data_IF_981471723522
#
_entry.id   IF_981471723522
#
_cell.length_a   1.000
_cell.length_b   1.000
_cell.length_c   1.000
_cell.angle_alpha   90.00
_cell.angle_beta   90.00
_cell.angle_gamma   90.00
#
_symmetry.space_group_name_H-M   'P 1'
#
loop_
_entity.id
_entity.type
_entity.pdbx_description
1 polymer ?
#
# COMPACT_ATOMS: atom_id res chain seq x y z
N UNK A 1 26.27 -14.80 16.64
CA UNK A 1 24.92 -13.83 15.81
C UNK A 1 26.09 -13.61 14.59
N UNK A 2 25.62 -14.72 13.48
CA UNK A 2 26.52 -14.49 12.21
C UNK A 2 25.58 -13.15 11.31
N UNK A 3 26.73 -12.21 11.25
CA UNK A 3 26.30 -11.22 10.78
C UNK A 3 26.33 -11.82 9.31
N UNK A 4 25.32 -11.53 8.92
CA UNK A 4 24.68 -11.52 7.44
C UNK A 4 25.09 -10.01 6.58
N UNK A 5 26.61 -9.35 5.56
CA UNK A 5 26.81 -8.85 5.31
C UNK A 5 26.09 -9.03 3.76
N UNK A 6 24.75 -8.66 3.59
CA UNK A 6 24.32 -8.24 2.00
C UNK A 6 24.87 -7.52 1.55
N UNK A 7 26.15 -8.00 0.94
CA UNK A 7 27.14 -7.02 -0.26
C UNK A 7 26.39 -6.77 -1.43
N UNK A 8 25.24 -5.45 -1.81
CA UNK A 8 24.79 -5.26 -3.22
C UNK A 8 25.67 -5.82 -4.44
N UNK A 9 25.36 -6.38 -4.95
CA UNK A 9 26.27 -7.26 -6.20
C UNK A 9 26.51 -5.35 -6.89
N UNK A 10 27.75 -4.93 -7.21
CA UNK A 10 27.49 -3.83 -7.49
C UNK A 10 27.58 -3.32 -9.01
N UNK A 11 27.31 -4.34 -9.69
CA UNK A 11 26.83 -4.18 -11.26
C UNK A 11 25.25 -4.01 -10.99
N UNK A 12 24.33 -4.30 -9.76
CA UNK A 12 23.06 -4.28 -9.94
C UNK A 12 22.63 -2.62 -9.77
N UNK A 13 23.55 -2.04 -8.66
CA UNK A 13 23.28 -0.86 -8.52
C UNK A 13 23.61 0.16 -8.97
N UNK A 14 24.90 -0.08 -10.35
CA UNK A 14 24.95 0.58 -10.89
C UNK A 14 24.16 0.69 -12.45
N UNK A 15 23.69 -0.72 -12.50
CA UNK A 15 22.45 -0.99 -13.68
C UNK A 15 21.48 0.35 -13.13
N UNK A 16 20.86 -0.03 -12.18
CA UNK A 16 19.85 0.73 -11.41
C UNK A 16 19.92 2.29 -11.43
N UNK A 17 20.95 2.90 -11.02
CA UNK A 17 21.35 4.51 -11.59
C UNK A 17 21.52 4.74 -12.60
N UNK A 18 21.80 3.92 -13.64
CA UNK A 18 21.36 4.13 -15.01
C UNK A 18 20.11 4.37 -15.49
N UNK A 19 19.61 3.37 -15.21
CA UNK A 19 18.09 3.07 -15.40
C UNK A 19 17.27 4.06 -14.93
N UNK A 20 17.13 4.54 -13.75
CA UNK A 20 17.40 5.91 -13.13
C UNK A 20 17.34 7.21 -13.76
N UNK A 21 18.12 7.58 -14.32
CA UNK A 21 18.76 8.61 -15.06
C UNK A 21 18.17 8.58 -16.19
N UNK A 22 17.64 7.71 -16.69
CA UNK A 22 16.87 6.87 -17.84
C UNK A 22 15.35 7.72 -17.79
N UNK A 23 14.97 7.28 -16.75
CA UNK A 23 13.53 7.40 -16.02
C UNK A 23 12.89 8.62 -15.70
N UNK A 24 14.27 9.77 -15.49
CA UNK A 24 13.93 10.49 -14.77
C UNK A 24 13.14 11.69 -15.96
N UNK A 25 14.30 11.60 -17.46
CA UNK A 25 13.26 12.16 -18.45
C UNK A 25 12.03 12.34 -18.44
N UNK A 26 11.29 11.36 -18.04
CA UNK A 26 9.96 11.05 -18.42
C UNK A 26 9.08 11.57 -17.07
N UNK A 27 7.91 11.46 -17.20
CA UNK A 27 6.91 12.00 -15.75
C UNK A 27 6.85 10.58 -15.17
N UNK A 28 6.62 11.07 -13.86
CA UNK A 28 6.30 9.84 -12.96
C UNK A 28 5.33 8.70 -13.05
N UNK A 29 4.13 8.96 -13.96
CA UNK A 29 2.70 8.69 -14.29
C UNK A 29 3.40 7.91 -15.21
N UNK A 30 4.12 8.47 -16.27
CA UNK A 30 4.21 7.53 -18.06
C UNK A 30 5.39 6.51 -17.65
N UNK A 31 6.22 6.44 -16.57
CA UNK A 31 7.18 5.52 -16.48
C UNK A 31 6.54 4.85 -14.86
N UNK A 32 5.30 5.08 -14.48
CA UNK A 32 4.26 3.85 -13.91
C UNK A 32 3.77 3.16 -15.30
N UNK A 33 3.16 3.86 -15.91
CA UNK A 33 2.87 2.67 -17.44
C UNK A 33 3.36 1.92 -18.05
N UNK A 34 4.69 2.14 -17.93
CA UNK A 34 6.27 1.67 -19.40
C UNK A 34 6.10 0.34 -18.12
N UNK A 35 6.28 0.63 -16.83
CA UNK A 35 7.00 -0.39 -16.09
C UNK A 35 5.65 -1.30 -16.17
N UNK A 36 4.13 -0.76 -15.64
CA UNK A 36 3.18 -1.59 -15.73
C UNK A 36 3.34 -2.60 -16.67
N UNK A 37 3.32 -2.00 -18.30
CA UNK A 37 3.43 -2.49 -19.16
C UNK A 37 4.55 -3.39 -19.39
N UNK A 38 5.51 -3.26 -19.32
CA UNK A 38 6.63 -4.17 -19.28
C UNK A 38 6.88 -5.71 -17.70
N UNK A 39 5.66 -5.36 -16.91
CA UNK A 39 5.46 -6.24 -16.12
C UNK A 39 4.39 -7.67 -16.55
N UNK A 40 3.48 -6.52 -16.87
CA UNK A 40 2.31 -7.16 -17.40
C UNK A 40 2.73 -8.28 -18.83
N UNK A 41 3.78 -8.10 -19.59
CA UNK A 41 4.50 -9.04 -20.62
C UNK A 41 4.96 -9.67 -19.67
N UNK A 42 6.11 -9.19 -18.73
CA UNK A 42 6.56 -10.46 -17.82
C UNK A 42 5.79 -11.75 -17.24
N UNK A 43 4.69 -11.30 -16.72
CA UNK A 43 3.60 -12.17 -15.84
C UNK A 43 2.86 -13.06 -17.05
N UNK A 44 3.10 -12.31 -18.44
CA UNK A 44 1.97 -13.23 -19.50
C UNK A 44 3.14 -14.04 -20.20
N UNK A 45 4.53 -14.39 -19.54
CA UNK A 45 5.65 -14.97 -19.83
C UNK A 45 5.21 -16.69 -19.78
N UNK A 46 5.92 -18.16 -20.31
CA UNK A 46 5.47 -19.11 -20.10
C UNK A 46 6.62 -19.22 -18.57
N UNK A 47 6.11 -20.22 -17.84
CA UNK A 47 6.49 -20.68 -16.76
C UNK A 47 8.21 -20.48 -16.10
N UNK A 48 8.70 -21.42 -17.54
CA UNK A 48 10.33 -21.54 -17.08
C UNK A 48 11.00 -20.39 -17.36
N UNK A 49 10.38 -18.94 -18.08
CA UNK A 49 10.87 -17.51 -18.21
C UNK A 49 11.26 -16.80 -16.68
N UNK A 50 9.41 -17.51 -16.25
CA UNK A 50 9.23 -16.44 -14.72
C UNK A 50 10.50 -17.26 -13.65
N UNK A 51 10.17 -18.77 -13.60
CA UNK A 51 10.76 -18.98 -12.69
C UNK A 51 11.96 -18.70 -12.72
N UNK A 52 13.18 -18.40 -14.21
CA UNK A 52 14.11 -18.10 -14.77
C UNK A 52 14.54 -16.61 -14.08
N UNK A 53 13.35 -16.01 -14.21
CA UNK A 53 13.54 -14.39 -13.50
C UNK A 53 13.61 -14.65 -12.10
N UNK A 54 12.92 -15.36 -11.59
CA UNK A 54 12.63 -15.26 -9.75
C UNK A 54 14.03 -16.15 -9.38
N UNK A 55 14.88 -16.91 -9.99
CA UNK A 55 16.26 -17.36 -9.75
C UNK A 55 17.03 -16.30 -9.30
N UNK A 56 17.09 -15.11 -10.34
CA UNK A 56 18.14 -13.78 -10.47
C UNK A 56 17.69 -13.08 -9.21
N UNK A 57 16.23 -12.63 -8.76
CA UNK A 57 15.82 -11.53 -8.24
C UNK A 57 15.66 -12.18 -6.94
N UNK A 58 15.10 -13.24 -6.61
CA UNK A 58 14.49 -13.42 -5.42
C UNK A 58 15.37 -14.54 -4.54
N UNK A 59 14.99 -13.46 -3.10
CA UNK A 59 15.93 -14.34 -1.65
C UNK A 59 14.91 -15.39 -1.07
N UNK A 60 15.54 -16.54 -1.66
CA UNK A 60 15.00 -18.08 -0.79
C UNK A 60 15.56 -17.97 0.56
N UNK A 61 15.28 -17.42 1.59
CA UNK A 61 15.92 -17.83 2.66
C UNK A 61 15.05 -18.39 3.93
N UNK A 62 14.75 -19.64 4.17
CA UNK A 62 13.37 -20.23 5.19
C UNK A 62 13.34 -19.31 6.28
N UNK A 63 14.38 -18.83 6.94
CA UNK A 63 14.47 -17.60 7.91
C UNK A 63 13.60 -16.40 7.57
N UNK A 64 13.61 -15.77 6.50
CA UNK A 64 12.47 -14.92 6.04
C UNK A 64 11.11 -15.24 5.73
N UNK A 65 10.52 -16.53 5.84
CA UNK A 65 9.17 -17.30 6.15
C UNK A 65 8.76 -16.75 7.49
N UNK A 66 7.43 -16.33 7.56
CA UNK A 66 6.22 -16.42 8.50
C UNK A 66 5.11 -16.82 8.05
N UNK A 67 4.19 -17.43 9.23
CA UNK A 67 3.15 -17.46 9.25
C UNK A 67 2.38 -16.15 9.44
N UNK A 68 1.35 -15.84 9.09
CA UNK A 68 0.60 -15.08 9.47
C UNK A 68 -0.83 -14.69 8.74
N UNK A 69 -1.60 -14.68 9.83
CA UNK A 69 -3.06 -15.20 9.14
C UNK A 69 -3.30 -16.59 8.66
N UNK A 70 -2.46 -17.69 9.19
CA UNK A 70 -2.48 -18.65 8.99
C UNK A 70 -2.61 -19.22 7.48
N UNK A 71 -1.37 -18.00 6.99
CA UNK A 71 -1.07 -17.96 5.22
C UNK A 71 0.44 -18.11 5.59
N UNK A 72 1.53 -18.70 4.71
CA UNK A 72 2.81 -18.49 4.50
C UNK A 72 2.77 -17.60 3.84
N UNK A 73 4.09 -16.28 4.17
CA UNK A 73 4.60 -15.30 3.40
C UNK A 73 5.77 -15.55 3.31
N UNK A 74 6.30 -16.06 2.46
CA UNK A 74 7.65 -16.61 1.73
C UNK A 74 8.97 -15.21 2.31
N UNK A 75 8.58 -14.27 2.29
CA UNK A 75 9.04 -12.97 3.27
C UNK A 75 9.15 -11.94 3.77
N UNK A 76 9.69 -11.28 4.60
CA UNK A 76 8.52 -9.95 5.10
C UNK A 76 8.47 -8.65 4.16
N UNK A 77 8.86 -8.31 3.08
CA UNK A 77 9.14 -7.88 2.32
C UNK A 77 8.25 -8.00 1.22
N UNK A 78 6.89 -6.40 1.36
CA UNK A 78 5.35 -6.39 0.63
C UNK A 78 5.61 -5.53 -0.13
N UNK A 79 5.10 -5.46 -1.77
CA UNK A 79 4.38 -4.57 -1.99
C UNK A 79 3.34 -3.19 -1.43
N UNK A 80 3.63 -2.24 -1.34
CA UNK A 80 2.78 -1.25 -0.62
C UNK A 80 1.61 -0.70 -1.77
N UNK A 81 0.21 -0.80 -1.44
CA UNK A 81 -0.55 -0.26 -2.13
C UNK A 81 -0.23 1.09 -2.74
N UNK A 82 -0.85 0.86 -4.16
CA UNK A 82 -0.82 2.69 -4.82
C UNK A 82 -0.25 2.31 -5.88
N UNK A 83 0.69 1.11 -6.39
CA UNK A 83 1.05 0.97 -7.96
C UNK A 83 0.22 0.00 -8.15
N UNK A 84 0.13 -0.91 -7.62
CA UNK A 84 -1.09 -1.92 -8.56
C UNK A 84 -1.91 -1.84 -8.47
N UNK A 85 -3.34 -0.59 -8.23
CA UNK A 85 -4.45 -0.05 -8.39
C UNK A 85 -5.74 -0.87 -8.46
N UNK A 86 -5.41 -1.93 -9.40
CA UNK A 86 -6.23 -2.45 -10.08
C UNK A 86 -6.16 -3.93 -10.12
N UNK A 87 -5.28 -4.91 -9.58
CA UNK A 87 -4.69 -5.99 -9.10
C UNK A 87 -4.55 -6.95 -10.66
N UNK A 88 -4.00 -6.12 -11.77
CA UNK A 88 -3.32 -6.55 -12.70
C UNK A 88 -2.33 -6.73 -12.97
N UNK A 89 -1.69 -7.01 -12.11
CA UNK A 89 -0.06 -7.97 -11.91
C UNK A 89 -0.18 -8.44 -10.44
N UNK A 90 -1.12 -9.11 -10.47
CA UNK A 90 -1.38 -9.46 -8.75
C UNK A 90 -0.40 -11.12 -8.90
N UNK A 91 -0.06 -11.43 -10.20
CA UNK A 91 0.69 -13.15 -10.33
C UNK A 91 1.95 -12.47 -10.65
N UNK A 92 2.83 -11.46 -10.99
CA UNK A 92 3.99 -10.84 -11.10
C UNK A 92 4.62 -10.59 -9.65
N UNK A 93 4.29 -10.15 -8.88
CA UNK A 93 5.00 -9.88 -7.97
C UNK A 93 6.32 -10.57 -6.94
N UNK A 94 5.53 -11.88 -6.92
CA UNK A 94 6.32 -13.17 -6.34
C UNK A 94 7.24 -13.23 -7.28
N UNK A 95 7.17 -12.89 -8.54
CA UNK A 95 8.01 -13.20 -9.84
C UNK A 95 9.16 -12.46 -9.56
N UNK A 96 9.20 -11.05 -8.96
CA UNK A 96 10.31 -10.11 -9.06
C UNK A 96 10.75 -9.71 -7.46
N UNK A 97 10.05 -10.87 -6.91
CA UNK A 97 11.08 -10.77 -5.72
C UNK A 97 9.89 -10.69 -4.16
N UNK A 98 9.09 -10.00 -4.18
CA UNK A 98 8.10 -10.02 -3.27
C UNK A 98 7.15 -11.04 -2.09
N UNK A 99 7.18 -10.95 -0.79
CA UNK A 99 6.21 -11.87 -0.43
C UNK A 99 5.22 -12.09 -0.40
N UNK A 100 4.97 -10.54 -0.98
CA UNK A 100 3.23 -10.67 -1.07
C UNK A 100 3.36 -9.39 -1.76
N UNK A 101 1.71 -8.92 -1.80
CA UNK A 101 1.11 -7.27 -2.49
C UNK A 101 0.18 -6.85 -1.93
N UNK A 102 -0.10 -5.63 -1.47
CA UNK A 102 -0.81 -4.83 -1.32
C UNK A 102 -1.32 -4.24 -2.12
N UNK A 103 -2.55 -4.69 -2.87
CA UNK A 103 -3.22 -4.01 -4.19
C UNK A 103 -4.42 -2.74 -4.12
N UNK A 104 -4.46 -2.37 -4.74
CA UNK A 104 -5.21 -0.99 -4.68
C UNK A 104 -4.29 0.16 -4.41
N UNK A 105 -5.22 1.38 -3.88
CA UNK A 105 -6.77 1.67 -3.06
C UNK A 105 -7.82 1.27 -4.35
N UNK A 106 -8.82 0.39 -4.01
CA UNK A 106 -9.72 0.23 -4.70
C UNK A 106 -10.95 0.88 -4.18
N UNK A 107 -12.01 1.33 -4.54
CA UNK A 107 -13.46 1.78 -4.09
C UNK A 107 -14.24 0.95 -4.87
N UNK A 108 -15.54 1.16 -4.07
CA UNK A 108 -16.35 0.23 -4.36
C UNK A 108 -17.45 0.38 -6.12
N UNK A 109 -17.27 2.04 -6.28
CA UNK A 109 -17.01 2.47 -7.85
C UNK A 109 -16.23 2.69 -7.99
N UNK A 110 -15.33 2.63 -9.46
CA UNK A 110 -14.27 3.15 -10.48
C UNK A 110 -14.66 4.16 -10.41
N UNK A 111 -13.31 5.01 -10.53
CA UNK A 111 -13.29 6.53 -10.21
C UNK A 111 -12.37 6.87 -10.88
N UNK A 112 -11.55 8.12 -11.47
CA UNK A 112 -10.12 8.40 -12.40
C UNK A 112 -9.46 9.42 -11.47
N UNK A 113 -9.73 9.41 -10.59
CA UNK A 113 -8.77 10.03 -9.51
C UNK A 113 -8.88 11.50 -10.07
N UNK A 114 -7.80 12.12 -9.46
CA UNK A 114 -7.49 13.59 -9.40
C UNK A 114 -7.25 14.41 -10.51
N UNK A 115 -7.37 15.37 -11.05
CA UNK A 115 -6.82 15.51 -12.77
C UNK A 115 -4.78 15.28 -12.57
N UNK A 116 -4.13 14.95 -13.45
CA UNK A 116 -3.15 15.11 -13.71
C UNK A 116 -2.54 16.86 -13.63
N UNK A 117 -1.34 16.81 -13.46
CA UNK A 117 -0.07 16.49 -13.21
C UNK A 117 -0.70 16.37 -11.67
N UNK A 118 -0.34 14.83 -11.07
CA UNK A 118 -0.84 14.40 -9.71
C UNK A 118 0.54 13.60 -9.26
N UNK A 119 1.27 13.32 -9.94
CA UNK A 119 2.55 12.60 -9.11
C UNK A 119 3.96 13.38 -9.65
N UNK A 120 4.59 13.81 -8.62
CA UNK A 120 5.41 14.57 -8.80
C UNK A 120 6.59 13.94 -7.72
N UNK A 121 8.15 14.28 -8.18
CA UNK A 121 9.29 13.84 -7.76
C UNK A 121 9.96 14.85 -7.12
N UNK A 122 10.53 14.61 -5.80
CA UNK A 122 11.63 15.60 -4.67
C UNK A 122 12.77 14.57 -5.51
N UNK A 123 13.78 14.79 -5.98
CA UNK A 123 15.42 14.44 -5.85
C UNK A 123 16.16 14.19 -4.43
N UNK A 124 15.97 15.87 -4.93
CA UNK A 124 16.96 15.98 -3.35
C UNK A 124 16.62 15.18 -2.19
N UNK A 125 15.57 15.37 -2.00
CA UNK A 125 14.45 14.42 -0.67
C UNK A 125 14.70 12.82 -1.14
N UNK A 126 14.84 12.60 -2.19
CA UNK A 126 14.39 11.26 -1.93
C UNK A 126 12.82 10.55 -2.19
N UNK A 127 12.16 11.83 -2.45
CA UNK A 127 11.19 11.79 -2.04
C UNK A 127 10.02 11.83 -3.55
N UNK A 128 8.63 11.10 -3.03
CA UNK A 128 7.44 11.64 -3.98
C UNK A 128 6.29 12.29 -3.38
N UNK A 129 5.94 13.50 -3.94
CA UNK A 129 4.38 13.65 -3.84
C UNK A 129 3.23 13.49 -4.42
N UNK A 130 2.42 13.02 -4.62
CA UNK A 130 1.23 12.20 -4.69
C UNK A 130 0.09 12.98 -3.96
N UNK A 131 -0.80 13.19 -5.01
CA UNK A 131 -2.37 13.44 -5.00
C UNK A 131 -3.14 12.36 -5.58
N UNK A 132 -3.44 11.57 -6.21
CA UNK A 132 -3.89 10.56 -6.98
C UNK A 132 -5.05 10.47 -7.01
N UNK A 133 -5.84 10.77 -5.32
CA UNK A 133 -7.43 10.30 -5.43
C UNK A 133 -8.03 9.08 -5.73
N UNK A 134 -7.31 7.80 -5.31
CA UNK A 134 -7.77 6.62 -5.32
C UNK A 134 -8.35 6.48 -6.78
N UNK A 135 -7.88 6.82 -7.90
CA UNK A 135 -8.05 5.95 -9.61
C UNK A 135 -7.82 4.88 -9.57
N UNK A 136 -9.15 3.94 -9.98
CA UNK A 136 -9.36 2.69 -10.12
C UNK A 136 -10.48 2.49 -10.62
N UNK A 137 -10.55 1.33 -11.33
CA UNK A 137 -11.98 0.77 -11.83
C UNK A 137 -12.96 0.30 -11.43
N UNK A 138 -12.62 -0.10 -9.86
CA UNK A 138 -13.77 -0.58 -8.77
C UNK A 138 -13.73 -1.54 -8.09
N UNK A 139 -14.37 -1.95 -7.21
CA UNK A 139 -14.30 -3.45 -6.57
C UNK A 139 -14.75 -4.63 -7.52
N UNK A 140 -15.61 -4.21 -8.34
CA UNK A 140 -16.16 -5.51 -9.30
C UNK A 140 -15.47 -5.42 -10.37
N UNK A 141 -14.45 -4.67 -11.16
CA UNK A 141 -13.56 -5.07 -12.27
C UNK A 141 -11.91 -5.58 -11.33
N UNK A 142 -11.43 -5.28 -10.49
CA UNK A 142 -11.08 -5.44 -9.66
C UNK A 142 -11.45 -7.44 -9.09
N UNK A 143 -12.17 -7.46 -8.22
CA UNK A 143 -12.62 -8.69 -8.88
C UNK A 143 -12.55 -10.01 -10.22
N UNK A 144 -12.75 -9.24 -10.91
CA UNK A 144 -12.52 -10.33 -12.24
C UNK A 144 -11.55 -10.13 -12.52
N UNK A 145 -10.52 -9.74 -12.31
CA UNK A 145 -9.19 -9.59 -12.31
C UNK A 145 -8.61 -10.21 -11.51
N UNK A 146 -8.32 -10.63 -10.08
CA UNK A 146 -8.51 -11.23 -9.58
C UNK A 146 -8.90 -12.73 -9.48
N UNK A 147 -10.06 -13.28 -9.90
CA UNK A 147 -10.59 -14.43 -9.79
C UNK A 147 -9.67 -15.05 -11.03
N UNK A 148 -9.48 -14.06 -12.20
CA UNK A 148 -8.69 -15.16 -13.09
C UNK A 148 -6.83 -14.98 -13.01
N UNK A 149 -6.81 -14.20 -11.96
CA UNK A 149 -5.48 -15.05 -11.65
C UNK A 149 -4.87 -16.41 -11.49
N UNK A 150 -3.51 -16.21 -12.41
CA UNK A 150 -3.04 -17.56 -12.06
C UNK A 150 -1.97 -18.53 -11.31
N UNK A 151 -1.67 -17.56 -10.24
CA UNK A 151 -0.82 -18.09 -9.44
C UNK A 151 -1.92 -18.05 -8.15
N UNK A 152 -0.81 -18.43 -6.66
CA UNK A 152 -1.56 -18.60 -5.43
C UNK A 152 -0.64 -17.12 -4.45
N UNK A 153 -0.20 -16.46 -5.21
CA UNK A 153 0.72 -15.43 -4.29
C UNK A 153 0.18 -14.74 -3.70
N UNK A 154 0.54 -14.39 -2.78
CA UNK A 154 -0.45 -13.55 -1.49
C UNK A 154 -0.66 -12.51 -1.80
N UNK A 155 -1.67 -12.08 -1.42
CA UNK A 155 -1.99 -10.56 -1.81
C UNK A 155 -3.03 -10.36 -0.63
N UNK A 156 -2.87 -9.07 -0.63
CA UNK A 156 -4.18 -8.25 0.75
C UNK A 156 -4.59 -7.36 -0.38
N UNK A 157 -5.78 -6.83 -0.19
CA UNK A 157 -6.40 -5.71 -1.07
C UNK A 157 -6.70 -4.07 -0.04
N UNK A 158 -6.22 -3.23 -0.72
CA UNK A 158 -6.53 -2.14 0.39
C UNK A 158 -7.98 -1.36 -0.15
N UNK A 159 -9.08 -1.19 0.08
CA UNK A 159 -9.97 -0.24 0.49
C UNK A 159 -10.01 0.68 1.18
N UNK A 160 -10.94 1.97 0.10
CA UNK A 160 -11.24 3.33 0.28
C UNK A 160 -12.44 3.54 0.04
N UNK A 161 -12.92 4.34 0.50
CA UNK A 161 -14.02 5.45 0.52
C UNK A 161 -14.33 6.26 -1.12
N UNK A 162 -15.08 5.51 -2.13
CA UNK A 162 -15.69 6.10 -3.20
C UNK A 162 -15.33 7.98 -3.13
N UNK A 163 -15.05 8.21 -3.66
CA UNK A 163 -15.03 9.98 -3.62
C UNK A 163 -16.27 10.52 -3.47
N UNK A 164 -17.28 10.40 -4.21
CA UNK A 164 -18.72 11.08 -4.50
C UNK A 164 -19.42 10.48 -3.27
N UNK A 165 -19.61 9.25 -2.57
CA UNK A 165 -19.88 9.05 -1.16
C UNK A 165 -19.76 9.80 -0.24
N UNK A 166 -20.95 10.19 0.43
CA UNK A 166 -21.06 10.81 1.57
C UNK A 166 -20.68 10.39 2.70
N UNK A 167 -19.59 10.99 3.76
CA UNK A 167 -19.23 10.49 4.89
C UNK A 167 -20.21 9.45 5.82
N UNK A 168 -21.48 9.49 5.85
CA UNK A 168 -22.56 9.41 6.52
C UNK A 168 -22.77 7.78 6.01
N UNK A 169 -21.98 7.61 4.52
CA UNK A 169 -22.65 6.71 3.62
C UNK A 169 -21.22 5.72 3.61
N UNK A 170 -20.37 6.08 4.13
CA UNK A 170 -19.11 5.35 4.21
C UNK A 170 -18.53 3.93 4.79
N UNK A 171 -20.03 3.40 5.52
CA UNK A 171 -19.37 2.31 6.17
C UNK A 171 -20.39 1.38 4.43
N UNK A 172 -21.00 1.74 4.27
CA UNK A 172 -21.62 0.55 3.02
C UNK A 172 -20.74 0.45 1.89
N UNK A 173 -20.06 1.66 1.95
CA UNK A 173 -19.24 2.04 0.47
C UNK A 173 -17.97 0.79 0.71
N UNK A 174 -17.48 0.71 2.01
CA UNK A 174 -16.70 -0.44 2.43
C UNK A 174 -17.05 -1.59 2.45
N UNK A 175 -18.46 -1.87 3.19
CA UNK A 175 -19.59 -3.25 3.02
C UNK A 175 -19.16 -3.46 1.79
N UNK A 176 -19.29 -2.41 0.74
CA UNK A 176 -19.94 -3.56 -0.63
C UNK A 176 -18.48 -4.13 -1.27
N UNK A 177 -17.24 -2.59 -1.17
CA UNK A 177 -15.91 -3.31 -1.84
C UNK A 177 -15.72 -4.46 -1.19
N UNK A 178 -15.41 -4.69 0.89
CA UNK A 178 -15.06 -5.94 1.37
C UNK A 178 -16.12 -7.44 0.63
N UNK A 179 -17.17 -7.66 0.72
CA UNK A 179 -18.05 -8.44 0.42
C UNK A 179 -17.50 -8.89 -1.69
N UNK A 180 -17.24 -7.83 -1.86
CA UNK A 180 -16.81 -8.48 -3.88
C UNK A 180 -15.24 -8.76 -3.62
N UNK A 181 -14.49 -8.24 -3.06
CA UNK A 181 -13.03 -8.22 -2.74
C UNK A 181 -12.09 -9.32 -1.73
N UNK A 182 -13.18 -9.78 -0.54
CA UNK A 182 -12.90 -10.86 0.81
C UNK A 182 -12.16 -11.37 0.47
N UNK A 183 -12.85 -12.54 -0.35
CA UNK A 183 -12.46 -14.16 -0.49
C UNK A 183 -11.19 -14.45 -1.89
N UNK A 184 -10.83 -12.58 -2.33
CA UNK A 184 -10.15 -13.25 -3.31
C UNK A 184 -8.62 -12.54 -2.64
N UNK A 185 -8.19 -12.25 -1.34
CA UNK A 185 -7.29 -11.75 -0.85
C UNK A 185 -7.04 -12.93 0.45
N UNK A 186 -5.83 -13.05 0.95
CA UNK A 186 -5.38 -12.97 1.94
C UNK A 186 -6.01 -12.11 3.34
N UNK A 187 -5.74 -11.13 2.93
CA UNK A 187 -6.33 -9.90 4.27
C UNK A 187 -6.62 -8.69 3.24
N UNK A 188 -7.55 -7.77 4.17
CA UNK A 188 -8.33 -6.35 3.66
C UNK A 188 -7.25 -5.70 4.50
N UNK A 189 -7.30 -4.08 3.66
CA UNK A 189 -6.18 -3.22 4.39
C UNK A 189 -7.90 -1.89 4.30
N UNK A 190 -8.46 -1.87 5.46
CA UNK A 190 -9.41 -0.35 5.12
C UNK A 190 -8.42 0.90 5.57
N UNK A 191 -8.51 1.57 4.19
CA UNK A 191 -7.58 2.73 4.11
C UNK A 191 -8.58 3.78 4.39
N UNK A 192 -8.36 4.47 5.84
CA UNK A 192 -9.02 5.60 6.10
C UNK A 192 -8.18 7.00 6.13
N UNK A 193 -6.94 6.90 5.65
CA UNK A 193 -5.11 7.91 5.86
C UNK A 193 -5.29 8.62 4.65
N UNK A 194 -6.31 8.30 3.15
CA UNK A 194 -5.44 9.10 2.14
C UNK A 194 -5.53 10.59 2.61
N UNK A 195 -4.46 11.76 2.32
CA UNK A 195 -4.93 12.92 2.03
C UNK A 195 -5.64 13.65 0.84
N UNK A 196 -5.70 12.86 0.22
CA UNK A 196 -5.95 13.10 -1.68
C UNK A 196 -7.52 13.04 -1.85
N UNK A 197 -8.30 12.47 -0.79
CA UNK A 197 -9.77 12.58 -0.65
C UNK A 197 -10.20 13.43 0.44
N UNK A 198 -11.38 14.31 -0.15
CA UNK A 198 -11.40 15.25 0.83
C UNK A 198 -12.56 14.49 1.67
N UNK A 199 -12.06 14.69 3.39
CA UNK A 199 -12.83 14.51 4.53
C UNK A 199 -12.33 13.16 4.88
N UNK A 200 -11.39 12.62 4.02
CA UNK A 200 -11.04 11.12 4.26
C UNK A 200 -10.88 10.60 5.40
N UNK A 201 -9.82 11.50 6.08
CA UNK A 201 -9.20 11.70 7.52
C UNK A 201 -9.59 12.26 8.77
N UNK A 202 -10.96 12.32 8.62
CA UNK A 202 -11.91 12.62 9.37
C UNK A 202 -12.52 11.36 9.98
N UNK A 203 -12.39 10.27 8.76
CA UNK A 203 -13.02 9.10 9.42
C UNK A 203 -12.21 8.37 10.08
N UNK A 204 -10.89 8.61 10.53
CA UNK A 204 -9.93 7.83 11.49
C UNK A 204 -10.21 8.49 13.37
N UNK A 205 -11.23 9.54 13.22
CA UNK A 205 -11.84 9.45 14.69
C UNK A 205 -12.77 8.04 15.00
N UNK A 206 -12.15 7.72 15.86
CA UNK A 206 -12.97 6.38 16.73
C UNK A 206 -14.47 6.24 16.13
N UNK A 207 -14.95 7.32 16.68
CA UNK A 207 -16.49 7.20 16.28
C UNK A 207 -17.16 7.07 14.71
N UNK A 208 -16.31 7.82 13.86
CA UNK A 208 -16.67 7.58 12.82
C UNK A 208 -16.10 6.41 11.82
N UNK A 209 -14.46 5.70 12.62
CA UNK A 209 -14.05 4.95 12.45
C UNK A 209 -14.65 3.20 12.58
N UNK A 210 -15.16 3.19 13.96
CA UNK A 210 -15.76 1.94 14.46
C UNK A 210 -17.05 1.29 13.07
N UNK A 211 -18.58 2.38 12.62
CA UNK A 211 -18.68 1.30 12.14
C UNK A 211 -18.51 1.20 10.49
N UNK A 212 -17.12 1.71 10.24
CA UNK A 212 -17.11 1.35 9.02
C UNK A 212 -16.14 -0.04 8.70
N UNK A 213 -15.28 -0.79 10.45
CA UNK A 213 -14.51 -1.52 10.55
C UNK A 213 -15.78 -2.63 11.10
N UNK A 214 -16.41 -2.57 12.00
CA UNK A 214 -18.02 -3.23 11.61
C UNK A 214 -18.14 -3.79 10.76
N UNK A 215 -18.39 -2.92 9.31
CA UNK A 215 -19.25 -3.10 8.64
C UNK A 215 -18.65 -3.91 7.25
N UNK A 216 -17.35 -3.57 7.20
CA UNK A 216 -16.18 -4.48 6.41
C UNK A 216 -15.91 -6.27 7.09
N UNK A 217 -15.79 -6.15 8.99
CA UNK A 217 -16.28 -7.45 9.17
C UNK A 217 -17.11 -8.11 9.11
N UNK A 218 -18.03 -8.02 9.09
CA UNK A 218 -19.58 -8.23 8.74
C UNK A 218 -19.45 -8.84 7.12
N UNK A 219 -19.06 -8.04 6.84
CA UNK A 219 -19.01 -8.51 4.82
C UNK A 219 -17.59 -9.55 4.71
N UNK A 220 -17.07 -9.82 5.56
CA UNK A 220 -16.08 -11.30 4.99
C UNK A 220 -15.76 -11.94 6.37
N UNK A 221 -14.96 -12.86 6.02
CA UNK A 221 -14.43 -13.38 7.17
C UNK A 221 -12.61 -13.42 6.88
N UNK A 222 -12.21 -12.62 6.07
CA UNK A 222 -10.98 -12.28 5.65
C UNK A 222 -10.04 -11.38 6.85
N UNK A 223 -9.11 -11.62 7.06
CA UNK A 223 -8.52 -10.81 8.40
C UNK A 223 -8.48 -9.36 7.62
N UNK A 224 -9.02 -8.59 8.58
CA UNK A 224 -9.30 -7.27 8.33
C UNK A 224 -7.77 -5.85 9.07
N UNK A 225 -7.44 -5.58 8.50
CA UNK A 225 -6.65 -4.37 9.09
C UNK A 225 -7.02 -3.27 8.57
N UNK A 226 -6.29 -2.05 9.68
CA UNK A 226 -6.72 -0.58 9.41
C UNK A 226 -5.22 0.14 8.92
N UNK A 227 -5.18 1.22 8.10
CA UNK A 227 -4.30 1.97 7.94
C UNK A 227 -4.63 3.42 7.87
N UNK A 228 -3.39 4.02 8.91
CA UNK A 228 -3.39 5.22 9.66
C UNK A 228 -2.62 6.21 9.02
N UNK A 229 -2.53 7.61 9.07
CA UNK A 229 -1.94 8.54 8.37
C UNK A 229 -0.57 8.81 9.60
N UNK A 230 0.47 9.00 9.22
CA UNK A 230 1.55 9.56 10.27
C UNK A 230 1.40 10.63 10.73
N UNK A 231 0.39 11.68 10.69
CA UNK A 231 0.13 12.77 10.93
C UNK A 231 -0.98 13.25 11.91
N UNK A 232 -1.58 11.99 12.59
CA UNK A 232 -2.27 11.65 13.69
C UNK A 232 -1.15 11.82 15.09
N UNK A 233 -1.78 12.40 15.82
CA UNK A 233 -1.83 12.58 17.40
C UNK A 233 -1.59 11.59 17.61
N UNK A 234 -0.34 11.62 19.03
CA UNK A 234 -0.23 10.32 19.48
C UNK A 234 -0.81 9.54 20.72
N UNK A 235 -2.20 10.26 21.02
CA UNK A 235 -3.62 9.90 21.40
C UNK A 235 -4.61 9.52 20.19
N UNK A 236 -4.09 9.79 19.29
CA UNK A 236 -5.55 9.43 18.13
C UNK A 236 -4.62 7.76 17.71
N UNK A 237 -3.39 7.33 17.53
CA UNK A 237 -2.93 6.27 17.26
C UNK A 237 -3.35 5.32 18.72
N UNK A 238 -3.16 5.72 19.56
CA UNK A 238 -3.43 4.80 20.43
C UNK A 238 -4.94 4.60 20.67
N UNK A 239 -5.96 5.81 20.66
CA UNK A 239 -7.23 5.27 20.25
C UNK A 239 -7.56 4.55 18.89
N UNK A 240 -7.00 4.75 18.07
CA UNK A 240 -6.83 3.76 16.77
C UNK A 240 -6.53 2.46 16.92
N UNK A 241 -5.78 2.36 17.90
CA UNK A 241 -5.25 0.94 18.47
C UNK A 241 -6.22 -0.05 19.28
N UNK A 242 -6.60 1.08 19.94
CA UNK A 242 -7.59 0.57 21.46
C UNK A 242 -9.04 0.31 20.76
N UNK A 243 -9.26 0.75 19.73
CA UNK A 243 -10.04 0.20 18.73
C UNK A 243 -10.28 -0.43 18.14
N UNK A 244 -8.93 -1.00 17.82
CA UNK A 244 -8.50 -2.10 16.87
C UNK A 244 -8.59 -3.41 17.72
N UNK A 245 -8.28 -2.96 18.81
CA UNK A 245 -7.89 -4.57 19.79
C UNK A 245 -9.45 -4.94 20.42
N UNK A 246 -10.53 -4.03 20.50
CA UNK A 246 -11.71 -3.90 20.90
C UNK A 246 -12.57 -4.65 19.87
N UNK A 247 -12.75 -4.42 18.44
CA UNK A 247 -13.20 -4.92 17.25
C UNK A 247 -12.75 -6.27 17.26
N UNK A 248 -11.51 -6.73 17.58
CA UNK A 248 -10.84 -7.52 17.04
C UNK A 248 -10.17 -7.92 16.01
N UNK A 249 -10.08 -7.16 15.80
CA UNK A 249 -9.33 -6.70 14.43
C UNK A 249 -8.13 -7.74 14.06
N UNK A 250 -7.13 -8.22 12.78
CA UNK A 250 -5.91 -9.02 12.57
C UNK A 250 -5.20 -7.70 12.77
N UNK A 251 -4.85 -6.34 12.33
CA UNK A 251 -3.78 -5.88 12.20
C UNK A 251 -3.49 -4.19 11.87
N UNK A 252 -2.56 -3.43 11.84
CA UNK A 252 -2.46 -2.32 11.72
C UNK A 252 -1.57 -2.25 10.26
N UNK A 253 -1.59 -0.79 9.27
CA UNK A 253 -1.05 -0.78 8.44
C UNK A 253 -0.53 0.77 9.05
N UNK A 254 0.66 0.91 9.08
CA UNK A 254 1.51 2.39 9.43
C UNK A 254 2.97 2.39 8.74
N UNK A 255 2.79 3.47 7.98
CA UNK A 255 1.70 4.38 7.70
C UNK A 255 1.44 4.70 6.23
N UNK A 256 0.46 6.02 6.45
CA UNK A 256 0.27 6.61 4.67
C UNK A 256 1.16 7.37 4.82
N UNK A 257 1.12 8.31 3.87
CA UNK A 257 1.77 9.50 3.37
C UNK A 257 1.55 10.80 4.20
N UNK A 258 2.53 11.45 4.61
CA UNK A 258 2.29 12.63 5.60
C UNK A 258 2.14 14.17 4.20
N UNK A 259 1.08 14.78 4.98
CA UNK A 259 1.37 15.89 4.96
C UNK A 259 2.22 17.22 4.92
N UNK A 260 2.86 17.04 6.19
CA UNK A 260 3.87 17.61 6.15
C UNK A 260 5.13 18.06 5.42
N UNK A 261 5.45 19.21 5.28
CA UNK A 261 6.80 19.76 4.82
C UNK A 261 7.43 19.86 5.32
N UNK A 262 7.71 20.19 6.27
CA UNK A 262 9.06 20.15 7.18
C UNK A 262 10.27 19.21 7.19
N UNK A 263 11.54 20.22 6.96
CA UNK A 263 12.83 19.60 6.89
C UNK A 263 12.94 19.22 5.27
N UNK A 264 12.26 19.44 3.90
CA UNK A 264 12.45 19.08 2.94
C UNK A 264 13.96 19.93 2.49
N UNK A 265 14.20 19.47 1.21
CA UNK A 265 15.65 20.20 0.75
C UNK A 265 15.33 21.02 -0.32
N UNK A 266 14.45 20.56 -1.01
CA UNK A 266 13.66 21.16 -2.10
C UNK A 266 12.64 22.15 -1.63
N UNK A 267 13.22 23.67 -2.77
CA UNK A 267 12.75 24.97 -2.36
C UNK A 267 11.52 25.07 -1.83
N UNK A 268 10.87 25.66 -1.41
CA UNK A 268 9.10 25.65 -0.78
C UNK A 268 8.46 26.14 -1.85
N UNK A 269 9.12 27.49 -2.30
CA UNK A 269 8.53 27.91 -3.63
C UNK A 269 8.52 26.40 -5.23
N UNK A 270 9.35 25.64 -5.00
CA UNK A 270 8.94 25.00 -5.63
C UNK A 270 7.93 23.32 -5.53
N UNK A 271 7.99 23.27 -4.39
CA UNK A 271 6.69 22.51 -3.91
C UNK A 271 5.31 22.97 -3.34
N UNK A 272 5.43 24.28 -3.30
CA UNK A 272 4.12 24.67 -3.00
C UNK A 272 3.84 25.14 -4.84
N UNK A 273 4.55 25.21 -5.82
CA UNK A 273 3.97 24.94 -7.49
C UNK A 273 3.61 23.47 -7.94
N UNK A 274 3.73 22.67 -6.94
CA UNK A 274 3.40 21.17 -6.79
C UNK A 274 1.82 21.10 -6.17
N UNK A 275 1.27 21.77 -5.64
CA UNK A 275 -0.07 21.89 -4.81
C UNK A 275 -0.19 20.84 -3.65
N UNK A 276 -1.37 20.27 -3.30
CA UNK A 276 -1.46 19.56 -2.57
C UNK A 276 -1.23 18.38 -2.79
N UNK A 277 -0.78 17.35 -1.53
CA UNK A 277 -0.78 16.38 -1.73
C UNK A 277 -0.32 15.26 -0.49
N UNK A 278 0.03 13.78 -0.88
CA UNK A 278 0.99 13.49 1.04
C UNK A 278 2.84 13.16 -0.09
N UNK A 279 3.27 13.32 0.71
CA UNK A 279 4.82 12.97 0.62
C UNK A 279 5.23 11.67 1.28
N UNK A 280 5.79 11.16 0.66
CA UNK A 280 6.25 9.70 1.17
C UNK A 280 7.80 9.82 0.92
N UNK A 281 8.32 8.46 1.25
CA UNK A 281 10.07 8.39 1.21
C UNK A 281 10.68 8.66 2.59
N UNK A 282 12.03 9.33 2.86
CA UNK A 282 12.73 9.81 3.80
C UNK A 282 12.29 10.79 4.16
N UNK A 283 11.11 11.83 4.44
CA UNK A 283 10.36 12.89 4.87
C UNK A 283 9.75 12.28 5.86
N UNK A 284 9.16 11.15 5.69
CA UNK A 284 8.03 10.29 6.91
C UNK A 284 8.78 9.10 7.32
N UNK A 285 9.38 8.92 7.03
CA UNK A 285 10.41 7.51 7.83
C UNK A 285 10.38 7.29 8.94
N UNK A 286 10.70 8.67 9.67
CA UNK A 286 10.91 8.93 11.28
C UNK A 286 9.84 8.84 12.14
N UNK A 287 9.22 9.64 11.38
CA UNK A 287 7.60 9.64 11.89
C UNK A 287 6.95 8.33 12.24
N UNK A 288 6.80 7.75 10.89
CA UNK A 288 6.41 6.22 10.67
C UNK A 288 7.09 5.36 11.72
N UNK A 289 8.22 5.07 11.58
CA UNK A 289 8.83 4.55 12.91
C UNK A 289 8.64 4.17 14.14
N UNK A 290 8.04 5.94 14.53
CA UNK A 290 7.69 6.21 15.76
C UNK A 290 6.41 5.68 15.97
N UNK A 291 5.57 5.82 15.20
CA UNK A 291 3.85 5.64 14.78
C UNK A 291 4.16 3.90 15.45
N UNK A 292 4.96 3.15 14.28
CA UNK A 292 5.09 1.54 14.22
C UNK A 292 5.62 1.07 15.68
N UNK A 293 6.74 1.56 16.09
CA UNK A 293 7.07 1.53 17.81
C UNK A 293 6.02 1.71 18.88
N UNK A 294 5.55 3.13 18.69
CA UNK A 294 4.08 2.95 19.47
C UNK A 294 3.09 2.15 19.61
N UNK A 295 2.59 1.95 18.38
CA UNK A 295 1.67 0.19 18.36
C UNK A 295 1.94 -0.47 18.74
N UNK A 296 3.73 -0.92 18.32
CA UNK A 296 3.95 -2.21 18.80
C UNK A 296 4.34 -2.02 20.50
N UNK A 297 4.44 -1.30 21.21
CA UNK A 297 4.27 -0.69 22.49
C UNK A 297 2.78 -0.81 22.98
N UNK A 298 1.87 -0.58 22.26
CA UNK A 298 0.54 -0.79 22.76
C UNK A 298 -0.50 -2.13 22.46
N UNK A 299 0.06 -2.37 21.87
CA UNK A 299 -0.73 -3.82 21.29
C UNK A 299 0.20 -5.18 20.76
N UNK A 300 1.37 -4.90 21.64
CA UNK A 300 2.06 -6.19 21.70
C UNK A 300 1.99 -7.20 20.49
N UNK A 301 1.83 -8.48 20.80
CA UNK A 301 1.81 -9.71 19.68
C UNK A 301 0.32 -9.62 19.31
N UNK A 302 -0.96 -8.73 19.95
CA UNK A 302 -2.34 -9.07 19.93
C UNK A 302 -2.40 -9.10 18.14
N UNK A 303 -1.79 -7.65 17.83
CA UNK A 303 -2.45 -7.88 16.31
C UNK A 303 -0.77 -7.62 15.56
N UNK A 304 -1.70 -7.81 14.12
CA UNK A 304 -0.02 -7.48 13.31
C UNK A 304 0.43 -5.83 12.74
N UNK A 305 1.39 -5.50 12.87
CA UNK A 305 1.83 -4.70 12.27
C UNK A 305 2.49 -4.78 10.78
N UNK A 306 1.74 -4.10 9.85
CA UNK A 306 2.92 -3.49 8.71
C UNK A 306 3.23 -2.58 8.68
N UNK A 307 4.56 -2.09 8.55
CA UNK A 307 5.42 -1.21 8.45
C UNK A 307 5.26 -0.46 7.29
N UNK A 308 5.27 0.84 6.83
CA UNK A 308 5.23 1.36 5.49
C UNK A 308 5.64 2.52 5.33
#
# INVERSE_FOLDING_TARGET
MTSYSITPHPWRTKAYALALKGMFRLSPERIHGIISAALRVLQATPRPVNRLVGKIVQVNDPILSQEVFGTVFPQPLGLAAGFDKNGRLADVWHTIGFGYAELGTVTAAGQPGNPAPRLFRLPKDKAILNRMGFNNEGAADVAFHLRHRKTRAVVGINIGKTKVVDAAAAADDYRRSASLLGDLAQFLVVNVSSPNTPGLRDLQAVESLRPILQAVQEATNTPVLVKIAPDLSDEDVDAVADLALELGLDGIVATNTTISRDGLVTPESQVAAMGPGGISGPPVADRALEVLKRLRGRVGDSLVLIGV
#
